data_IF_484352892886
#
_entry.id   IF_484352892886
#
_cell.length_a   1.000
_cell.length_b   1.000
_cell.length_c   1.000
_cell.angle_alpha   90.00
_cell.angle_beta   90.00
_cell.angle_gamma   90.00
#
_symmetry.space_group_name_H-M   'P 1'
#
loop_
_entity.id
_entity.type
_entity.pdbx_description
1 polymer ?
#
# COMPACT_ATOMS: atom_id res chain seq x y z
N UNK A 1 -2.29 13.42 12.95
CA UNK A 1 -1.98 12.26 12.11
C UNK A 1 -1.04 13.09 11.09
N UNK A 2 0.11 12.38 10.99
CA UNK A 2 0.89 12.65 9.61
C UNK A 2 1.07 12.01 8.81
N UNK A 3 1.02 12.15 7.21
CA UNK A 3 1.22 11.59 6.14
C UNK A 3 1.97 11.91 5.05
N UNK A 4 3.23 11.31 5.15
CA UNK A 4 4.53 11.31 4.64
C UNK A 4 5.43 10.30 4.32
N UNK A 5 5.90 10.19 3.36
CA UNK A 5 6.95 9.42 1.99
C UNK A 5 7.39 8.88 3.31
N UNK A 6 7.78 7.04 3.24
CA UNK A 6 8.68 6.48 3.98
C UNK A 6 9.89 7.06 4.09
N UNK A 7 10.54 6.45 5.28
CA UNK A 7 12.05 6.78 5.81
C UNK A 7 12.93 5.84 6.24
N UNK A 8 13.91 5.87 5.94
CA UNK A 8 14.69 4.44 6.61
C UNK A 8 14.58 4.19 7.98
N UNK A 9 14.11 5.35 8.73
CA UNK A 9 13.96 5.23 10.03
C UNK A 9 12.85 4.38 10.24
N UNK A 10 11.67 3.82 9.60
CA UNK A 10 10.41 3.52 9.67
C UNK A 10 10.47 2.15 9.38
N UNK A 11 11.13 1.59 9.25
CA UNK A 11 11.68 0.25 8.59
C UNK A 11 11.04 -1.16 10.01
N UNK A 12 11.33 -0.65 10.98
CA UNK A 12 11.27 -1.83 11.83
C UNK A 12 9.39 -1.81 12.21
N UNK A 13 8.99 -0.33 12.29
CA UNK A 13 7.55 -0.13 12.47
C UNK A 13 6.94 -0.97 11.23
N UNK A 14 6.99 -1.15 9.82
CA UNK A 14 6.34 -1.95 8.75
C UNK A 14 6.38 -3.44 8.70
N UNK A 15 7.87 -3.16 9.44
CA UNK A 15 7.93 -4.71 9.78
C UNK A 15 6.77 -5.43 10.75
N UNK A 16 6.93 -4.80 11.91
CA UNK A 16 5.85 -5.06 12.85
C UNK A 16 4.90 -4.88 12.21
N UNK A 17 4.08 -4.00 11.77
CA UNK A 17 2.46 -4.16 10.69
C UNK A 17 2.59 -5.30 9.70
N UNK A 18 3.60 -5.57 9.10
CA UNK A 18 3.45 -7.00 8.72
C UNK A 18 3.28 -8.07 8.70
N UNK A 19 4.10 -8.36 10.15
CA UNK A 19 3.69 -9.30 10.97
C UNK A 19 2.18 -9.45 11.63
N UNK A 20 2.43 -8.54 12.36
CA UNK A 20 1.14 -8.19 13.31
C UNK A 20 -0.50 -8.39 12.58
N UNK A 21 -0.53 -6.87 11.65
CA UNK A 21 -1.33 -6.41 10.74
C UNK A 21 -1.55 -7.48 9.48
N UNK A 22 -0.76 -7.84 8.39
CA UNK A 22 -1.42 -8.60 7.39
C UNK A 22 -0.46 -10.43 7.48
N UNK A 23 0.16 -10.96 8.69
CA UNK A 23 0.59 -12.25 8.99
C UNK A 23 1.96 -12.56 8.28
N UNK A 24 2.69 -11.17 7.88
CA UNK A 24 4.39 -11.88 7.29
C UNK A 24 5.44 -11.96 7.92
N UNK A 25 5.56 -12.95 7.81
CA UNK A 25 7.20 -13.49 8.74
C UNK A 25 7.77 -12.53 7.45
N UNK A 26 9.26 -11.61 8.02
CA UNK A 26 9.89 -10.78 7.76
C UNK A 26 11.09 -10.73 8.55
N UNK A 27 12.08 -10.83 8.46
CA UNK A 27 13.60 -10.56 9.04
C UNK A 27 14.00 -9.09 8.49
N UNK A 28 14.37 -8.56 9.48
CA UNK A 28 14.59 -6.94 9.37
C UNK A 28 15.42 -6.51 8.24
N UNK A 29 16.64 -7.27 7.94
CA UNK A 29 17.73 -7.12 7.39
C UNK A 29 16.94 -7.34 5.62
N UNK A 30 16.51 -8.60 5.83
CA UNK A 30 15.58 -8.92 4.52
C UNK A 30 14.74 -7.74 3.76
N UNK A 31 13.60 -7.41 4.79
CA UNK A 31 12.77 -6.51 4.21
C UNK A 31 13.37 -4.88 4.18
N UNK A 32 14.68 -4.46 5.06
CA UNK A 32 15.13 -3.37 4.37
C UNK A 32 16.25 -3.89 3.19
N UNK A 33 16.17 -4.62 2.74
CA UNK A 33 17.26 -4.86 1.56
C UNK A 33 16.21 -5.11 0.51
N UNK A 34 14.95 -5.43 0.99
CA UNK A 34 13.71 -5.37 -0.26
C UNK A 34 13.53 -4.06 -0.62
N UNK A 35 12.98 -3.35 0.23
CA UNK A 35 12.41 -1.81 0.22
C UNK A 35 13.47 -0.43 -0.19
N UNK A 36 14.75 -1.00 0.05
CA UNK A 36 15.50 -0.15 -0.69
C UNK A 36 15.84 -0.97 -2.34
N UNK A 37 15.93 -1.68 -2.58
CA UNK A 37 15.67 -2.33 -3.82
C UNK A 37 14.34 -1.75 -4.47
N UNK A 38 12.86 -1.50 -4.00
CA UNK A 38 11.90 -1.33 -4.46
C UNK A 38 11.85 0.62 -4.92
N UNK A 39 12.78 1.35 -4.03
CA UNK A 39 12.91 2.96 -3.64
C UNK A 39 14.05 3.14 -5.07
N UNK A 40 14.97 2.36 -5.70
CA UNK A 40 15.90 2.42 -5.80
C UNK A 40 15.51 2.31 -7.86
N UNK A 41 14.25 1.16 -7.59
CA UNK A 41 13.79 1.09 -9.39
C UNK A 41 13.04 2.09 -9.75
N UNK A 42 12.90 3.30 -8.42
CA UNK A 42 12.09 4.42 -8.99
C UNK A 42 10.41 4.44 -9.12
N UNK A 43 10.02 3.50 -9.55
CA UNK A 43 8.51 3.05 -9.73
C UNK A 43 7.62 2.63 -8.68
N UNK A 44 8.32 2.53 -7.19
CA UNK A 44 7.68 2.19 -6.16
C UNK A 44 7.43 3.46 -5.46
N UNK A 45 6.61 3.36 -4.62
CA UNK A 45 6.32 4.67 -3.46
C UNK A 45 5.66 4.18 -2.42
N UNK A 46 6.03 4.36 -1.44
CA UNK A 46 5.53 3.92 0.09
C UNK A 46 5.35 5.36 1.18
N UNK A 47 3.76 5.40 1.30
CA UNK A 47 3.38 6.62 2.08
C UNK A 47 3.23 5.82 3.56
N UNK A 48 3.58 6.66 4.61
CA UNK A 48 3.28 6.25 6.00
C UNK A 48 2.74 6.82 6.91
N UNK A 49 1.91 7.01 7.75
CA UNK A 49 1.17 7.58 8.54
C UNK A 49 1.90 7.34 9.91
N UNK A 50 1.97 8.61 10.65
CA UNK A 50 2.35 9.31 12.08
C UNK A 50 1.76 9.40 13.14
N UNK A 51 1.65 8.66 14.17
CA UNK A 51 0.68 9.59 15.52
C UNK A 51 2.24 9.76 16.27
N UNK A 52 2.50 11.00 16.26
CA UNK A 52 3.95 11.86 16.83
C UNK A 52 5.22 11.35 15.77
N UNK A 53 5.69 9.90 16.70
CA UNK A 53 6.91 9.56 16.40
C UNK A 53 6.54 7.90 15.88
N UNK A 54 5.59 7.82 16.15
CA UNK A 54 5.10 6.29 16.11
C UNK A 54 4.35 5.75 14.76
N UNK A 55 4.82 5.33 13.89
CA UNK A 55 4.51 4.96 12.38
C UNK A 55 2.88 3.97 12.93
N UNK A 56 2.00 4.21 12.38
CA UNK A 56 0.99 3.38 13.02
C UNK A 56 0.20 2.72 11.39
N UNK A 57 0.62 3.17 10.06
CA UNK A 57 0.00 2.76 9.25
C UNK A 57 1.06 2.71 7.83
N UNK A 58 1.02 2.18 6.68
CA UNK A 58 1.65 2.71 5.46
C UNK A 58 0.64 2.29 4.39
N UNK A 59 1.25 2.52 3.10
CA UNK A 59 0.94 2.08 1.75
C UNK A 59 1.68 1.76 0.97
N UNK A 60 2.14 0.88 -0.03
CA UNK A 60 3.01 0.44 -0.78
C UNK A 60 2.36 0.95 -1.99
N UNK A 61 2.64 1.24 -3.22
CA UNK A 61 2.28 1.53 -4.54
C UNK A 61 3.40 1.36 -5.77
N UNK A 62 3.41 0.49 -6.42
CA UNK A 62 3.92 0.24 -7.30
C UNK A 62 3.20 0.61 -9.19
N UNK A 63 3.68 1.95 -9.74
CA UNK A 63 3.20 2.06 -11.08
C UNK A 63 3.97 1.26 -12.44
N UNK A 64 3.01 1.11 -13.49
CA UNK A 64 3.22 0.63 -14.71
C UNK A 64 2.65 0.95 -15.56
N UNK A 65 3.29 0.23 -16.98
CA UNK A 65 2.94 0.48 -17.97
C UNK A 65 2.34 -0.57 -18.89
N UNK A 66 0.99 -0.57 -19.65
CA UNK A 66 0.11 -1.58 -19.95
C UNK A 66 -0.29 -1.55 -21.14
N UNK A 67 -0.34 -1.91 -22.03
CA UNK A 67 -0.85 -2.16 -23.63
C UNK A 67 -1.91 -1.11 -23.87
N UNK A 68 -3.05 -1.27 -23.03
CA UNK A 68 -3.98 -0.24 -23.22
C UNK A 68 -4.26 1.05 -22.29
N UNK A 69 -3.58 1.08 -21.62
CA UNK A 69 -3.62 2.52 -21.09
C UNK A 69 -2.34 3.42 -21.63
N UNK A 70 -2.65 5.15 -21.95
CA UNK A 70 -1.98 5.88 -22.42
C UNK A 70 -0.77 6.09 -21.57
N UNK A 71 -1.38 6.55 -20.30
CA UNK A 71 -0.53 7.01 -19.33
C UNK A 71 0.25 5.44 -18.39
N UNK A 72 0.20 5.70 -17.23
CA UNK A 72 0.39 4.61 -16.57
C UNK A 72 -0.41 4.04 -15.46
N UNK A 73 -0.32 2.78 -15.33
CA UNK A 73 -1.28 2.69 -14.07
C UNK A 73 -0.38 2.53 -12.41
N UNK A 74 -1.25 2.13 -11.52
CA UNK A 74 -0.49 2.43 -10.47
C UNK A 74 -1.34 0.98 -9.78
N UNK A 75 -0.66 0.23 -9.08
CA UNK A 75 -1.31 -1.07 -8.15
C UNK A 75 -0.53 -0.80 -6.78
N UNK A 76 -1.74 -0.87 -6.08
CA UNK A 76 -1.35 -0.91 -3.84
C UNK A 76 -1.29 -2.35 -4.17
N UNK A 77 -0.04 -2.39 -3.10
CA UNK A 77 0.74 -3.23 -3.51
C UNK A 77 0.93 -4.36 -1.68
N UNK A 78 0.54 -3.19 -0.99
CA UNK A 78 0.02 -3.33 0.49
C UNK A 78 -0.59 -2.08 1.13
N UNK A 79 -1.52 -2.56 2.07
CA UNK A 79 -2.20 -1.19 2.66
C UNK A 79 -2.94 -1.52 4.03
N UNK A 80 -1.72 -1.27 5.39
CA UNK A 80 -2.27 -1.93 6.29
C UNK A 80 -2.01 -0.62 7.65
N UNK A 81 -3.15 -0.53 8.48
CA UNK A 81 -3.28 0.36 9.59
C UNK A 81 -3.04 -0.97 10.79
N UNK A 82 -2.74 -0.13 11.79
CA UNK A 82 -1.96 -0.87 13.06
C UNK A 82 -3.53 -1.53 13.98
N UNK A 83 -3.62 -2.00 14.18
CA UNK A 83 -5.07 -2.71 14.48
C UNK A 83 -5.65 -1.83 16.17
N UNK A 84 -5.26 -1.06 16.65
CA UNK A 84 -5.12 0.01 18.05
C UNK A 84 -5.94 1.04 17.31
N UNK A 85 -5.51 1.41 15.52
CA UNK A 85 -5.45 2.81 14.94
C UNK A 85 -6.99 2.78 13.67
N UNK A 86 -7.33 1.20 13.82
CA UNK A 86 -8.62 1.18 12.66
C UNK A 86 -9.57 1.58 12.98
N UNK A 87 -10.55 1.84 11.76
CA UNK A 87 -11.46 2.34 12.31
C UNK A 87 -11.84 4.15 12.41
N UNK A 88 -10.85 4.63 12.19
CA UNK A 88 -10.40 6.06 12.59
C UNK A 88 -10.39 6.75 11.19
N UNK A 89 -10.71 6.30 9.82
CA UNK A 89 -10.68 7.15 8.69
C UNK A 89 -9.06 6.73 8.76
N UNK A 90 -8.11 6.13 9.12
CA UNK A 90 -6.82 6.27 8.60
C UNK A 90 -5.90 5.91 7.16
N UNK A 91 -7.20 4.30 7.24
CA UNK A 91 -6.93 3.79 5.84
C UNK A 91 -7.67 4.53 4.59
N UNK A 92 -8.55 5.33 5.01
CA UNK A 92 -9.20 6.41 4.00
C UNK A 92 -8.19 7.22 3.39
N UNK A 93 -7.25 7.48 4.46
CA UNK A 93 -6.60 9.21 4.19
C UNK A 93 -5.57 8.78 3.87
N UNK A 94 -4.85 7.26 3.75
CA UNK A 94 -3.52 6.35 3.05
C UNK A 94 -4.02 6.45 1.98
N UNK A 95 -4.75 6.15 1.24
CA UNK A 95 -5.55 6.14 0.15
C UNK A 95 -5.60 7.26 -0.89
N UNK A 96 -6.26 8.09 -0.24
CA UNK A 96 -6.26 9.30 -0.70
C UNK A 96 -5.03 10.37 -1.24
N UNK A 97 -4.01 9.89 -0.01
CA UNK A 97 -2.73 10.07 0.13
C UNK A 97 -1.76 9.72 -1.53
N UNK A 98 -2.35 8.07 -1.95
CA UNK A 98 -2.02 7.91 -2.71
C UNK A 98 -2.48 8.28 -3.75
N UNK A 99 -3.70 8.56 -4.44
CA UNK A 99 -4.56 8.76 -4.80
C UNK A 99 -4.09 9.99 -5.27
N UNK A 100 -3.68 10.83 -4.43
CA UNK A 100 -3.17 12.24 -4.64
C UNK A 100 -2.02 12.50 -5.74
N UNK A 101 -0.91 11.23 -5.07
CA UNK A 101 -0.12 11.53 -5.53
C UNK A 101 0.15 10.81 -7.35
N UNK A 102 -1.01 9.77 -7.30
CA UNK A 102 -0.92 9.26 -8.49
C UNK A 102 -1.60 10.35 -9.82
N UNK A 103 -2.60 11.28 -9.07
CA UNK A 103 -3.26 12.49 -9.91
C UNK A 103 -1.82 13.36 -10.86
N UNK A 104 -0.99 13.86 -9.69
CA UNK A 104 0.11 14.28 -10.01
C UNK A 104 1.42 13.56 -10.46
N UNK A 105 1.16 13.01 -10.69
CA UNK A 105 2.21 12.11 -11.52
C UNK A 105 1.61 11.16 -12.87
N UNK A 106 0.67 11.78 -13.12
CA UNK A 106 0.66 11.20 -14.34
C UNK A 106 -0.17 9.61 -14.49
N UNK A 107 -1.21 8.92 -13.60
CA UNK A 107 -1.55 7.70 -13.24
C UNK A 107 -3.02 7.63 -13.61
N UNK A 108 -3.77 6.82 -14.64
CA UNK A 108 -5.29 7.17 -15.06
C UNK A 108 -5.55 6.18 -14.64
N UNK A 109 -5.13 5.21 -13.93
CA UNK A 109 -5.89 4.10 -13.09
C UNK A 109 -4.97 3.48 -11.84
N UNK A 110 -5.82 3.06 -11.04
CA UNK A 110 -5.49 2.39 -9.61
C UNK A 110 -6.18 0.83 -9.27
N UNK A 111 -5.25 -0.02 -8.85
CA UNK A 111 -5.77 -1.49 -9.29
C UNK A 111 -5.20 -1.71 -8.10
N UNK A 112 -5.86 -2.60 -7.43
CA UNK A 112 -5.56 -3.73 -6.19
C UNK A 112 -6.04 -5.03 -6.46
N UNK A 113 -5.07 -6.39 -5.54
CA UNK A 113 -6.17 -7.36 -5.51
C UNK A 113 -6.24 -7.72 -3.87
N UNK A 114 -7.61 -8.34 -3.32
CA UNK A 114 -8.19 -8.52 -2.26
C UNK A 114 -8.15 -10.27 -1.97
N UNK A 115 -7.40 -10.95 -1.42
CA UNK A 115 -8.11 -12.31 -1.08
C UNK A 115 -9.49 -12.69 -0.96
N UNK A 116 -9.89 -13.55 -1.49
CA UNK A 116 -10.96 -13.55 -1.95
C UNK A 116 -12.12 -13.94 -0.36
N UNK A 117 -11.51 -14.28 0.53
CA UNK A 117 -12.33 -14.26 1.98
C UNK A 117 -11.89 -13.09 2.94
N UNK A 118 -11.60 -12.31 2.04
CA UNK A 118 -11.27 -10.73 2.78
C UNK A 118 -12.40 -9.76 2.78
N UNK A 119 -13.65 -10.15 3.18
CA UNK A 119 -14.70 -9.26 2.79
C UNK A 119 -15.16 -8.35 3.51
N UNK A 120 -14.61 -8.06 4.65
CA UNK A 120 -14.53 -6.56 5.28
C UNK A 120 -13.61 -5.57 4.47
N UNK A 121 -12.34 -6.31 3.85
CA UNK A 121 -11.42 -4.88 2.79
C UNK A 121 -12.45 -4.92 1.63
N UNK A 122 -12.91 -5.89 1.00
CA UNK A 122 -13.63 -5.87 -0.29
C UNK A 122 -14.76 -4.59 0.35
N UNK A 123 -15.71 -4.50 0.99
CA UNK A 123 -16.82 -3.39 1.19
C UNK A 123 -15.80 -2.11 1.93
N UNK A 124 -14.80 -2.03 2.28
CA UNK A 124 -13.75 -0.93 2.11
C UNK A 124 -13.67 -0.28 1.08
N UNK A 125 -12.66 -1.00 0.21
CA UNK A 125 -12.65 -0.64 -1.17
C UNK A 125 -13.46 -0.14 -1.97
N UNK A 126 -14.77 -0.81 -1.93
CA UNK A 126 -16.36 -0.62 -2.94
C UNK A 126 -16.26 0.86 -1.95
N UNK A 127 -16.48 1.10 -0.63
CA UNK A 127 -16.88 2.51 -0.18
C UNK A 127 -15.65 3.06 -1.01
N UNK A 128 -14.60 2.93 -1.20
CA UNK A 128 -13.66 4.02 -1.47
C UNK A 128 -14.35 4.37 -2.93
N UNK A 129 -14.91 3.98 -3.71
CA UNK A 129 -15.05 4.24 -5.25
C UNK A 129 -14.24 2.66 -5.92
N UNK A 130 -13.61 2.06 -5.16
CA UNK A 130 -13.07 0.57 -6.36
C UNK A 130 -14.29 -0.11 -6.55
N UNK A 131 -14.37 -0.53 -8.05
CA UNK A 131 -14.85 -1.64 -8.53
C UNK A 131 -14.62 -2.66 -8.44
N UNK A 132 -15.06 -3.75 -8.06
CA UNK A 132 -14.74 -5.47 -8.55
C UNK A 132 -15.20 -5.61 -9.49
N UNK A 133 -14.11 -5.38 -10.61
CA UNK A 133 -13.86 -6.01 -12.19
C UNK A 133 -13.31 -7.07 -12.31
N UNK A 134 -12.66 -7.65 -11.64
CA UNK A 134 -12.02 -8.75 -12.45
C UNK A 134 -11.11 -9.88 -11.03
N UNK A 135 -11.19 -11.23 -11.75
CA UNK A 135 -10.32 -11.82 -10.98
C UNK A 135 -9.02 -12.43 -10.85
N UNK A 136 -8.06 -12.21 -9.72
CA UNK A 136 -6.69 -12.51 -9.53
C UNK A 136 -6.29 -13.95 -9.63
N UNK A 137 -5.38 -14.36 -10.69
CA UNK A 137 -4.82 -15.81 -10.35
C UNK A 137 -3.46 -15.72 -10.06
N UNK A 138 -2.73 -16.85 -9.43
CA UNK A 138 -1.57 -16.55 -8.66
C UNK A 138 -1.09 -18.27 -9.60
N UNK A 139 -0.09 -18.63 -9.75
CA UNK A 139 0.49 -19.89 -10.06
C UNK A 139 2.30 -19.22 -9.26
N UNK A 140 2.30 -19.91 -8.17
CA UNK A 140 4.04 -20.14 -7.84
C UNK A 140 4.90 -20.92 -9.04
N UNK A 141 5.99 -20.63 -9.00
CA UNK A 141 6.86 -21.19 -10.14
C UNK A 141 8.00 -22.29 -9.50
#
# INVERSE_FOLDING_TARGET
MIYRKYESKDISAIRDILENDLGYNCELDKLNNRINEMLKRGNYQIFVVCDGDKVVGFIGCVSYLAFELENEGMKIIALAVSKEYRRKGIGTQLLKTAEQWAKENNIEVILLNSGLPREDAHVFYESQGYLKKSYGFIKKI
#
